data_IF_040009978402
#
_entry.id   IF_040009978402
#
_cell.length_a   1.000
_cell.length_b   1.000
_cell.length_c   1.000
_cell.angle_alpha   90.00
_cell.angle_beta   90.00
_cell.angle_gamma   90.00
#
_symmetry.space_group_name_H-M   'P 1'
#
loop_
_entity.id
_entity.type
_entity.pdbx_description
1 polymer ?
#
# COMPACT_ATOMS: atom_id res chain seq x y z
N UNK A 1 45.60 19.07 -55.22
CA UNK A 1 45.52 18.09 -53.33
C UNK A 1 43.96 18.67 -52.76
N UNK A 2 43.08 17.65 -53.39
CA UNK A 2 41.73 18.02 -52.94
C UNK A 2 41.23 17.75 -51.14
N UNK A 3 41.17 18.00 -49.99
CA UNK A 3 40.79 18.06 -49.07
C UNK A 3 39.49 17.30 -48.99
N UNK A 4 39.21 16.11 -49.06
CA UNK A 4 37.57 15.58 -48.54
C UNK A 4 36.93 16.42 -47.42
N UNK A 5 35.85 16.97 -47.05
CA UNK A 5 35.67 17.13 -46.28
C UNK A 5 34.34 15.64 -46.31
N UNK A 6 35.34 14.74 -45.24
CA UNK A 6 33.73 13.61 -44.91
C UNK A 6 32.99 14.09 -43.81
N UNK A 7 31.43 14.67 -44.16
CA UNK A 7 30.21 14.71 -43.85
C UNK A 7 30.25 13.73 -43.18
N UNK A 8 30.61 13.48 -41.13
CA UNK A 8 29.98 12.95 -40.57
C UNK A 8 28.73 13.46 -39.92
N UNK A 9 27.53 12.41 -40.86
CA UNK A 9 26.62 12.36 -40.26
C UNK A 9 26.85 11.46 -39.21
N UNK A 10 25.76 12.25 -38.15
CA UNK A 10 25.50 11.71 -37.07
C UNK A 10 24.70 10.97 -37.39
N UNK A 11 24.48 9.52 -37.27
CA UNK A 11 23.16 8.50 -37.69
C UNK A 11 22.35 8.68 -36.35
N UNK A 12 21.18 9.62 -35.90
CA UNK A 12 20.30 9.10 -34.96
C UNK A 12 20.11 8.08 -35.01
N UNK A 13 20.29 6.96 -33.77
CA UNK A 13 19.69 5.96 -33.81
C UNK A 13 18.36 6.30 -33.90
N UNK A 14 17.53 5.10 -34.79
CA UNK A 14 16.09 5.10 -35.13
C UNK A 14 15.53 5.51 -33.76
N UNK A 15 14.24 6.64 -33.62
CA UNK A 15 13.20 6.64 -32.73
C UNK A 15 12.51 5.48 -32.98
N UNK A 16 13.40 4.09 -31.96
CA UNK A 16 12.13 2.75 -31.77
C UNK A 16 10.39 3.37 -31.17
N UNK A 17 9.92 3.57 -31.84
CA UNK A 17 8.41 3.91 -31.39
C UNK A 17 8.48 3.53 -29.98
N UNK A 18 8.51 4.02 -28.75
CA UNK A 18 8.25 3.45 -27.42
C UNK A 18 6.72 2.85 -27.20
N UNK A 19 5.94 3.73 -27.98
CA UNK A 19 4.53 3.31 -27.80
C UNK A 19 4.37 1.51 -28.15
N UNK A 20 5.39 1.32 -29.23
CA UNK A 20 5.08 -0.27 -29.45
C UNK A 20 5.81 -1.15 -28.96
N UNK A 21 6.84 -0.91 -27.68
CA UNK A 21 7.39 -1.69 -26.79
C UNK A 21 5.97 -2.36 -25.91
N UNK A 22 6.00 -3.86 -25.71
CA UNK A 22 5.65 -4.77 -24.68
C UNK A 22 5.23 -4.31 -23.52
N UNK A 23 6.22 -3.90 -23.07
CA UNK A 23 6.15 -3.28 -21.61
C UNK A 23 5.54 -2.08 -21.70
N UNK A 24 5.30 -0.85 -21.97
CA UNK A 24 4.27 0.03 -22.02
C UNK A 24 3.01 0.14 -22.78
N UNK A 25 2.87 -1.06 -23.17
CA UNK A 25 1.24 -1.75 -23.62
C UNK A 25 -0.01 -1.51 -22.95
N UNK A 26 -1.04 -1.09 -22.69
CA UNK A 26 -2.40 -1.48 -22.20
C UNK A 26 -2.54 -2.47 -21.80
N UNK A 27 -2.43 -3.71 -22.53
CA UNK A 27 -2.17 -4.88 -21.82
C UNK A 27 -0.97 -5.13 -20.94
N UNK A 28 -0.05 -5.20 -21.75
CA UNK A 28 0.67 -5.71 -20.04
C UNK A 28 0.47 -4.49 -18.51
N UNK A 29 -0.29 -3.41 -18.80
CA UNK A 29 -0.53 -2.39 -17.86
C UNK A 29 -1.26 -3.23 -16.94
N UNK A 30 -2.85 -3.74 -17.56
CA UNK A 30 -3.77 -4.39 -17.14
C UNK A 30 -3.53 -5.58 -16.66
N UNK A 31 -2.22 -6.97 -17.14
CA UNK A 31 -2.29 -7.53 -16.65
C UNK A 31 -1.24 -7.81 -15.43
N UNK A 32 -0.61 -6.61 -15.55
CA UNK A 32 -0.34 -6.18 -13.64
C UNK A 32 -1.13 -5.96 -12.65
N UNK A 33 -1.98 -4.89 -13.36
CA UNK A 33 -3.23 -4.44 -12.41
C UNK A 33 -3.97 -5.65 -11.89
N UNK A 34 -4.73 -5.92 -12.45
CA UNK A 34 -6.05 -7.27 -12.19
C UNK A 34 -5.87 -8.39 -10.59
N UNK A 35 -4.62 -8.95 -10.73
CA UNK A 35 -3.83 -9.98 -9.99
C UNK A 35 -3.94 -9.08 -8.49
N UNK A 36 -3.21 -7.34 -8.68
CA UNK A 36 -3.44 -7.17 -7.56
C UNK A 36 -4.67 -6.85 -6.81
N UNK A 37 -5.68 -6.12 -7.62
CA UNK A 37 -7.03 -5.56 -7.22
C UNK A 37 -7.61 -6.83 -6.66
N UNK A 38 -7.79 -8.19 -7.01
CA UNK A 38 -8.02 -9.47 -7.01
C UNK A 38 -8.20 -9.89 -5.70
N UNK A 39 -6.22 -9.69 -5.18
CA UNK A 39 -6.24 -9.95 -4.11
C UNK A 39 -6.27 -9.42 -2.79
N UNK A 40 -6.10 -7.95 -3.31
CA UNK A 40 -6.41 -6.92 -2.08
C UNK A 40 -8.09 -6.90 -1.73
N UNK A 41 -8.80 -6.79 -3.10
CA UNK A 41 -10.71 -7.04 -2.32
C UNK A 41 -10.54 -8.59 -1.63
N UNK A 42 -10.23 -9.16 -1.55
CA UNK A 42 -9.92 -10.74 -0.59
C UNK A 42 -9.38 -10.27 0.89
N UNK A 43 -8.74 -9.29 0.82
CA UNK A 43 -8.56 -8.29 2.98
C UNK A 43 -9.84 -8.26 3.71
N UNK A 44 -10.85 -7.63 3.55
CA UNK A 44 -11.63 -7.86 3.88
C UNK A 44 -12.86 -8.72 4.21
N UNK A 45 -12.66 -9.84 3.41
CA UNK A 45 -13.40 -10.82 3.52
C UNK A 45 -12.84 -12.16 4.63
N UNK A 46 -10.94 -11.84 5.36
CA UNK A 46 -10.91 -12.52 6.28
C UNK A 46 -11.17 -11.81 7.75
N UNK A 47 -11.18 -10.43 7.35
CA UNK A 47 -11.51 -9.43 8.72
C UNK A 47 -12.67 -9.82 8.72
N UNK A 48 -13.62 -10.19 7.90
CA UNK A 48 -15.18 -11.17 8.19
C UNK A 48 -15.74 -12.12 8.91
N UNK A 49 -14.76 -12.63 8.21
CA UNK A 49 -14.38 -14.20 8.66
C UNK A 49 -14.23 -14.45 10.51
N UNK A 50 -13.02 -13.63 10.42
CA UNK A 50 -12.45 -13.87 11.95
C UNK A 50 -13.66 -12.82 13.19
N UNK A 51 -14.52 -11.76 12.56
CA UNK A 51 -15.55 -11.19 13.21
C UNK A 51 -16.71 -12.28 13.45
N UNK A 52 -17.34 -13.15 12.09
CA UNK A 52 -18.50 -14.10 11.65
C UNK A 52 -18.20 -15.26 12.82
N UNK A 53 -16.47 -15.68 13.03
CA UNK A 53 -16.56 -16.86 14.34
C UNK A 53 -16.78 -16.47 15.18
N UNK A 54 -16.01 -15.37 15.77
CA UNK A 54 -16.17 -14.87 17.27
C UNK A 54 -17.77 -14.43 17.33
N UNK A 55 -18.50 -13.89 16.76
CA UNK A 55 -19.68 -13.79 16.70
C UNK A 55 -21.27 -14.93 16.90
N UNK A 56 -20.18 -16.08 16.68
CA UNK A 56 -20.91 -17.49 16.99
C UNK A 56 -20.67 -18.07 18.14
N UNK A 57 -19.90 -17.05 19.02
CA UNK A 57 -19.49 -17.81 20.63
C UNK A 57 -20.62 -17.03 21.58
N UNK A 58 -20.47 -17.75 22.61
CA UNK A 58 -21.50 -17.35 23.68
C UNK A 58 -21.88 -15.91 24.18
N UNK A 59 -20.85 -15.37 24.50
CA UNK A 59 -20.54 -14.05 24.45
C UNK A 59 -19.75 -12.94 23.86
N UNK A 60 -20.15 -11.61 23.62
CA UNK A 60 -19.89 -10.42 22.79
C UNK A 60 -18.71 -10.02 23.12
N UNK A 61 -17.98 -10.58 24.56
CA UNK A 61 -16.74 -10.11 24.72
C UNK A 61 -15.35 -10.38 24.09
N UNK A 62 -15.79 -11.99 22.76
CA UNK A 62 -15.09 -12.09 22.16
C UNK A 62 -14.72 -11.67 21.01
N UNK A 63 -16.03 -11.42 20.78
CA UNK A 63 -15.67 -10.35 19.26
C UNK A 63 -14.67 -8.83 19.49
N UNK A 64 -15.54 -8.56 20.36
CA UNK A 64 -15.05 -7.14 21.23
C UNK A 64 -12.84 -7.68 21.41
N UNK A 65 -13.04 -8.72 22.01
CA UNK A 65 -11.09 -8.67 22.53
C UNK A 65 -10.60 -8.50 21.07
N UNK A 66 -11.25 -9.84 19.71
CA UNK A 66 -10.31 -10.15 18.63
C UNK A 66 -10.25 -8.77 17.57
N UNK A 67 -11.43 -7.72 17.96
CA UNK A 67 -11.76 -6.93 16.87
C UNK A 67 -10.18 -5.49 17.92
N UNK A 68 -10.24 -5.44 18.93
CA UNK A 68 -8.94 -4.36 19.90
C UNK A 68 -7.90 -5.31 19.40
N UNK A 69 -7.78 -6.37 19.51
CA UNK A 69 -6.19 -6.70 19.22
C UNK A 69 -6.30 -6.75 18.15
N UNK A 70 -6.87 -7.14 16.80
CA UNK A 70 -6.84 -6.70 15.41
C UNK A 70 -6.64 -5.27 15.34
N UNK A 71 -7.03 -4.47 15.68
CA UNK A 71 -6.92 -3.16 15.62
C UNK A 71 -5.05 -2.93 16.32
N UNK A 72 -4.82 -3.08 16.95
CA UNK A 72 -3.38 -2.93 17.68
C UNK A 72 -2.46 -3.62 16.78
N UNK A 73 -2.62 -4.70 16.51
CA UNK A 73 -1.64 -5.67 15.49
C UNK A 73 -1.83 -4.72 13.95
N UNK A 74 -2.55 -4.16 13.43
CA UNK A 74 -2.73 -3.51 12.47
C UNK A 74 -2.16 -2.15 12.58
N UNK A 75 -2.20 -1.82 13.44
CA UNK A 75 -1.15 -0.18 13.89
C UNK A 75 -0.26 -0.66 13.25
N UNK A 76 -0.05 -1.72 13.93
CA UNK A 76 1.72 -2.14 14.23
C UNK A 76 2.59 -2.46 12.40
N UNK A 77 1.59 -3.58 11.86
CA UNK A 77 1.93 -3.37 10.40
C UNK A 77 1.62 -2.34 9.61
N UNK A 78 0.52 -1.18 9.56
CA UNK A 78 0.43 0.03 8.63
C UNK A 78 2.01 0.87 8.93
N UNK A 79 2.10 0.74 10.40
CA UNK A 79 3.34 1.52 10.60
C UNK A 79 4.66 1.36 10.00
N UNK A 80 4.48 0.05 9.63
CA UNK A 80 6.12 -1.20 8.84
C UNK A 80 5.62 -0.89 7.17
N UNK A 81 4.72 -0.09 6.79
CA UNK A 81 3.86 -0.24 5.79
C UNK A 81 5.32 0.24 4.45
N UNK A 82 6.19 0.87 4.84
CA UNK A 82 7.01 1.38 4.29
C UNK A 82 7.90 0.41 4.09
N UNK A 83 8.42 -1.02 4.51
CA UNK A 83 9.08 -1.94 4.17
C UNK A 83 8.75 -2.55 2.44
N UNK A 84 7.60 -2.56 2.41
CA UNK A 84 6.88 -3.04 1.24
C UNK A 84 7.40 -1.83 -0.03
N UNK A 85 6.50 -0.51 0.25
CA UNK A 85 6.48 0.52 -1.00
C UNK A 85 8.32 0.50 -1.27
N UNK A 86 9.43 0.58 -0.06
CA UNK A 86 10.23 1.01 0.11
C UNK A 86 11.19 0.21 -1.00
N UNK A 87 11.02 -1.39 -0.64
CA UNK A 87 11.71 -2.29 -1.23
C UNK A 87 11.09 -2.38 -2.67
N UNK A 88 9.69 -2.52 -3.17
CA UNK A 88 9.33 -1.82 -4.52
C UNK A 88 9.70 -1.03 -5.17
N UNK A 89 10.15 0.41 -4.48
CA UNK A 89 10.77 1.39 -5.46
C UNK A 89 12.20 0.87 -5.28
N UNK A 90 12.76 0.67 -4.30
CA UNK A 90 14.63 0.21 -4.99
C UNK A 90 14.68 -0.87 -5.77
N UNK A 91 13.58 -2.17 -5.83
CA UNK A 91 13.91 -3.34 -6.50
C UNK A 91 13.58 -3.10 -7.92
N UNK A 92 12.47 -2.24 -8.14
CA UNK A 92 12.23 -1.51 -9.29
C UNK A 92 13.16 -0.78 -10.53
N UNK A 93 13.50 0.30 -9.32
CA UNK A 93 14.90 0.56 -10.18
C UNK A 93 16.14 -0.44 -10.23
N UNK A 94 16.31 -1.01 -9.74
CA UNK A 94 17.52 -1.63 -9.79
C UNK A 94 17.17 -2.97 -10.94
N UNK A 95 15.68 -3.07 -10.89
CA UNK A 95 15.35 -4.07 -12.19
C UNK A 95 16.08 -3.29 -13.23
N UNK A 96 15.10 -2.00 -13.53
CA UNK A 96 15.46 -1.11 -14.75
C UNK A 96 16.86 -0.89 -15.42
N UNK A 97 17.95 -0.46 -13.97
CA UNK A 97 19.21 -0.46 -14.38
C UNK A 97 19.99 -1.82 -14.71
N UNK A 98 19.10 -2.70 -14.76
CA UNK A 98 20.00 -4.30 -14.98
C UNK A 98 21.02 -5.08 -13.88
N UNK A 99 20.67 -4.38 -12.59
CA UNK A 99 21.57 -4.38 -11.28
C UNK A 99 20.93 -5.83 -10.73
N UNK A 100 21.10 -7.00 -11.05
CA UNK A 100 20.43 -7.96 -10.66
C UNK A 100 21.03 -8.57 -9.07
N UNK A 101 22.17 -8.35 -8.91
CA UNK A 101 22.64 -8.52 -7.39
C UNK A 101 22.24 -7.27 -6.65
N UNK A 102 22.16 -5.74 -6.57
CA UNK A 102 21.55 -5.53 -5.89
C UNK A 102 20.24 -5.58 -5.60
N UNK A 103 19.44 -6.12 -6.76
CA UNK A 103 18.20 -6.96 -6.50
C UNK A 103 17.87 -8.08 -5.05
N UNK A 104 18.98 -8.81 -4.89
CA UNK A 104 19.33 -9.52 -3.96
C UNK A 104 19.09 -8.59 -2.53
N UNK A 105 20.29 -8.00 -2.54
CA UNK A 105 20.54 -6.80 -1.43
C UNK A 105 19.74 -5.93 -0.87
N UNK A 106 18.89 -5.84 -1.87
CA UNK A 106 17.67 -5.09 -1.33
C UNK A 106 16.79 -6.00 -0.19
N UNK A 107 16.74 -7.11 -1.22
CA UNK A 107 15.48 -8.08 -0.36
C UNK A 107 16.39 -8.33 0.77
N UNK A 108 17.46 -8.63 0.84
CA UNK A 108 18.15 -9.22 2.54
C UNK A 108 18.10 -7.95 3.50
N UNK A 109 18.60 -6.81 3.10
CA UNK A 109 18.17 -5.76 3.76
C UNK A 109 17.10 -5.54 4.45
N UNK A 110 16.03 -5.84 3.37
CA UNK A 110 14.64 -5.38 3.79
C UNK A 110 14.12 -6.34 4.71
N UNK A 111 14.47 -7.18 4.86
CA UNK A 111 13.88 -8.74 5.65
C UNK A 111 14.90 -8.60 7.15
N UNK A 112 16.13 -8.09 6.68
CA UNK A 112 16.71 -7.88 8.07
C UNK A 112 15.78 -6.42 8.98
N UNK A 113 15.74 -5.53 8.45
CA UNK A 113 14.52 -4.29 9.01
C UNK A 113 13.51 -4.94 9.44
N UNK A 114 12.91 -5.73 8.60
CA UNK A 114 12.06 -6.97 9.04
C UNK A 114 12.10 -7.33 10.11
N UNK A 115 12.77 -8.38 10.35
CA UNK A 115 13.28 -9.16 11.26
C UNK A 115 13.45 -8.50 12.73
N UNK A 116 14.33 -7.05 12.34
CA UNK A 116 14.74 -6.63 13.63
C UNK A 116 13.99 -5.38 14.05
N UNK A 117 12.84 -5.16 13.09
CA UNK A 117 11.83 -4.75 13.56
C UNK A 117 10.65 -5.80 14.34
N UNK A 118 10.51 -6.63 13.66
CA UNK A 118 9.43 -7.64 14.50
C UNK A 118 9.68 -7.94 16.25
N UNK A 119 11.69 -8.23 16.08
CA UNK A 119 12.10 -8.70 17.44
C UNK A 119 12.06 -8.01 18.39
N UNK A 120 12.58 -6.26 17.80
CA UNK A 120 11.45 -5.74 18.72
C UNK A 120 10.62 -5.19 19.23
N UNK A 121 9.53 -5.39 18.61
CA UNK A 121 7.83 -5.22 18.61
C UNK A 121 7.69 -7.02 19.97
N UNK A 122 8.34 -7.52 19.56
CA UNK A 122 8.15 -8.72 20.47
C UNK A 122 8.91 -8.63 21.43
N UNK A 123 9.91 -7.86 21.81
CA UNK A 123 10.58 -7.73 23.10
C UNK A 123 9.15 -6.62 24.11
N UNK A 124 8.72 -5.74 23.52
CA UNK A 124 8.16 -4.72 23.71
C UNK A 124 6.62 -4.89 24.16
N UNK A 125 6.15 -6.25 23.58
CA UNK A 125 4.72 -6.45 23.39
C UNK A 125 4.27 -6.67 24.69
N UNK A 126 4.84 -6.21 26.04
CA UNK A 126 3.67 -6.11 27.40
C UNK A 126 3.47 -5.02 27.57
N UNK A 127 4.74 -3.98 26.81
CA UNK A 127 4.32 -2.37 26.91
C UNK A 127 3.58 -1.56 25.64
N UNK A 128 3.66 -2.68 24.99
CA UNK A 128 2.65 -1.97 23.62
C UNK A 128 0.93 -2.34 24.32
N UNK A 129 0.97 -3.30 24.87
CA UNK A 129 -0.28 -4.21 25.63
C UNK A 129 -0.60 -3.51 26.55
N UNK A 130 -0.20 -2.96 27.29
CA UNK A 130 -0.71 -2.18 28.80
C UNK A 130 -0.38 -0.75 28.27
N UNK A 131 -0.37 -0.14 27.13
CA UNK A 131 -0.83 1.18 26.38
C UNK A 131 -1.77 0.81 26.15
N UNK A 132 -1.93 -0.40 25.34
CA UNK A 132 -3.50 0.30 24.29
C UNK A 132 -4.25 -0.33 25.52
N UNK A 133 -3.88 -0.83 26.24
CA UNK A 133 -5.37 -1.62 27.86
C UNK A 133 -5.69 0.01 28.08
N UNK A 134 -4.80 0.93 28.56
CA UNK A 134 -4.75 2.10 29.12
C UNK A 134 -5.42 3.35 28.55
N UNK A 135 -5.60 2.72 27.02
CA UNK A 135 -6.07 3.70 26.62
C UNK A 135 -7.43 3.83 25.35
N UNK A 136 -7.53 1.84 25.75
CA UNK A 136 -8.55 1.79 25.06
C UNK A 136 -9.74 1.52 26.49
N UNK A 137 -10.65 2.40 26.46
CA UNK A 137 -12.00 1.66 27.27
C UNK A 137 -12.57 0.59 27.17
N UNK A 138 -12.32 -0.38 27.61
CA UNK A 138 -12.94 -1.68 27.42
C UNK A 138 -13.40 -2.61 28.72
N UNK A 139 -14.32 -3.39 28.66
CA UNK A 139 -14.56 -4.22 29.44
C UNK A 139 -13.68 -5.08 29.96
N UNK A 140 -13.33 -5.65 31.26
CA UNK A 140 -12.30 -6.39 31.42
C UNK A 140 -12.01 -7.99 31.13
N UNK A 141 -13.56 -8.41 30.33
CA UNK A 141 -13.21 -9.81 29.59
C UNK A 141 -12.90 -9.83 28.27
N UNK A 142 -13.05 -8.50 27.31
CA UNK A 142 -12.42 -8.33 26.42
C UNK A 142 -11.06 -7.76 26.44
N UNK A 143 -10.77 -6.98 27.62
CA UNK A 143 -9.10 -6.56 27.54
C UNK A 143 -8.60 -8.47 28.28
N UNK A 144 -9.04 -9.16 28.56
CA UNK A 144 -8.61 -10.31 29.00
C UNK A 144 -8.81 -11.07 27.30
N UNK A 145 -9.48 -11.38 26.28
CA UNK A 145 -9.70 -11.75 25.14
C UNK A 145 -8.49 -10.72 24.09
N UNK A 146 -8.71 -9.77 24.59
CA UNK A 146 -7.56 -9.02 23.74
C UNK A 146 -6.12 -9.40 23.74
N UNK A 147 -5.60 -9.51 25.03
CA UNK A 147 -4.46 -10.02 25.60
C UNK A 147 -3.76 -11.28 24.95
N UNK A 148 -4.72 -12.44 25.57
CA UNK A 148 -4.95 -13.54 24.17
C UNK A 148 -4.64 -13.67 23.35
N UNK A 149 -5.21 -12.92 22.76
CA UNK A 149 -5.25 -12.93 20.98
C UNK A 149 -3.85 -11.91 20.34
N UNK A 150 -3.37 -10.76 21.12
CA UNK A 150 -2.69 -10.19 20.80
C UNK A 150 -1.05 -10.82 21.42
N UNK A 151 -0.77 -11.72 22.50
CA UNK A 151 0.54 -12.51 22.69
C UNK A 151 0.30 -13.71 21.82
N UNK A 152 -0.53 -14.04 21.05
CA UNK A 152 -0.71 -15.22 19.94
C UNK A 152 0.15 -14.40 19.13
N UNK A 153 -0.81 -13.29 18.29
CA UNK A 153 -0.60 -12.82 17.16
C UNK A 153 0.67 -12.40 16.96
N UNK A 154 1.34 -11.74 17.86
CA UNK A 154 2.37 -11.12 18.08
C UNK A 154 3.76 -12.00 17.13
N UNK A 155 4.23 -13.11 17.62
CA UNK A 155 4.91 -13.89 17.07
C UNK A 155 4.38 -13.78 15.39
N UNK A 156 3.55 -13.88 14.69
CA UNK A 156 3.39 -14.27 13.49
C UNK A 156 4.38 -12.72 13.18
N UNK A 157 4.46 -11.74 13.49
CA UNK A 157 5.25 -10.29 13.43
C UNK A 157 6.39 -10.16 12.30
N UNK A 158 7.32 -11.80 12.83
CA UNK A 158 8.57 -11.78 11.63
C UNK A 158 7.87 -12.29 10.36
N UNK A 159 6.94 -12.69 9.94
CA UNK A 159 6.38 -13.69 8.88
C UNK A 159 5.70 -12.22 8.04
N UNK A 160 4.57 -11.64 8.85
CA UNK A 160 3.94 -10.69 8.57
C UNK A 160 4.66 -9.80 8.21
N UNK A 161 6.06 -9.11 8.67
CA UNK A 161 6.59 -8.16 8.03
C UNK A 161 7.31 -8.45 6.96
N UNK A 162 7.81 -9.87 7.28
CA UNK A 162 8.77 -10.42 5.89
C UNK A 162 8.30 -10.67 4.56
N UNK A 163 6.53 -11.39 4.93
CA UNK A 163 5.24 -11.15 3.33
C UNK A 163 5.14 -9.64 2.80
N UNK A 164 5.08 -8.29 3.30
CA UNK A 164 5.63 -7.39 3.13
C UNK A 164 6.95 -7.29 2.46
N UNK A 165 7.54 -7.38 3.02
CA UNK A 165 9.25 -7.14 1.81
C UNK A 165 9.57 -8.02 0.86
N UNK A 166 8.77 -9.53 1.26
CA UNK A 166 8.23 -10.02 -0.05
C UNK A 166 7.29 -9.93 -1.17
N UNK A 167 6.42 -9.39 -0.59
CA UNK A 167 5.36 -8.48 -1.69
C UNK A 167 6.05 -7.67 -2.80
N UNK A 168 6.66 -6.59 -1.77
CA UNK A 168 7.46 -5.39 -2.09
C UNK A 168 8.16 -5.86 -2.98
N UNK A 169 9.11 -6.17 -2.93
CA UNK A 169 10.37 -7.22 -3.64
C UNK A 169 9.75 -7.55 -4.95
N UNK A 170 9.08 -8.46 -4.99
CA UNK A 170 7.95 -9.09 -6.07
C UNK A 170 7.22 -8.19 -7.13
N UNK A 171 6.96 -7.41 -6.73
CA UNK A 171 6.14 -6.21 -7.36
C UNK A 171 7.57 -5.21 -7.83
N UNK A 172 8.20 -4.88 -7.02
CA UNK A 172 9.42 -4.38 -8.15
C UNK A 172 9.91 -5.13 -9.15
N UNK A 173 9.79 -6.25 -9.28
CA UNK A 173 10.50 -7.61 -10.30
C UNK A 173 9.23 -7.85 -10.97
N UNK A 174 8.24 -7.22 -11.50
CA UNK A 174 6.68 -7.34 -12.10
C UNK A 174 6.63 -8.61 -11.87
N UNK A 175 5.96 -9.30 -11.29
CA UNK A 175 5.88 -10.47 -10.10
C UNK A 175 4.32 -10.55 -9.67
N UNK A 176 3.20 -9.94 -10.19
CA UNK A 176 2.21 -9.45 -9.43
C UNK A 176 1.42 -10.72 -9.32
N UNK A 177 1.45 -11.70 -10.29
CA UNK A 177 0.33 -12.99 -10.06
C UNK A 177 1.21 -13.75 -9.08
N UNK A 178 2.06 -13.88 -8.41
CA UNK A 178 3.09 -14.39 -7.48
C UNK A 178 2.39 -13.82 -6.04
N UNK A 179 2.52 -12.44 -6.24
CA UNK A 179 1.98 -11.85 -5.15
C UNK A 179 0.62 -12.21 -4.60
N UNK A 180 -0.06 -12.03 -5.72
CA UNK A 180 -1.73 -12.55 -5.55
C UNK A 180 -2.11 -13.92 -5.19
N UNK A 181 -1.24 -15.36 -5.84
CA UNK A 181 -1.23 -16.34 -5.60
C UNK A 181 -0.85 -16.29 -3.77
N UNK A 182 0.37 -15.89 -3.09
CA UNK A 182 0.87 -15.72 -2.18
C UNK A 182 -0.53 -15.07 -0.92
N UNK A 183 -1.47 -13.75 -1.50
CA UNK A 183 -2.27 -13.12 -1.11
C UNK A 183 -3.57 -14.37 -0.27
N UNK A 184 -3.89 -15.09 -1.89
CA UNK A 184 -4.90 -15.86 -2.08
C UNK A 184 -4.63 -17.01 -1.40
N UNK A 185 -3.35 -17.70 -0.78
CA UNK A 185 -2.68 -18.75 -0.34
C UNK A 185 -2.83 -18.49 1.18
N UNK A 186 -2.61 -16.96 1.48
CA UNK A 186 -2.83 -16.64 2.95
C UNK A 186 -4.14 -16.59 2.93
N UNK A 187 -4.80 -15.86 3.03
CA UNK A 187 -6.27 -15.66 3.39
C UNK A 187 -6.67 -16.57 2.89
N UNK A 188 -7.06 -17.59 2.25
CA UNK A 188 -8.21 -19.08 2.07
C UNK A 188 -7.11 -19.89 3.24
N UNK A 189 -5.83 -20.18 3.82
CA UNK A 189 -5.56 -21.00 4.23
C UNK A 189 -5.76 -20.87 5.40
N UNK A 190 -5.78 -19.18 6.25
CA UNK A 190 -6.54 -18.36 7.29
C UNK A 190 -7.46 -18.87 7.46
N UNK A 191 -8.91 -18.54 6.85
CA UNK A 191 -10.02 -19.40 6.98
C UNK A 191 -10.47 -20.74 7.18
N UNK A 192 -9.45 -21.16 6.19
CA UNK A 192 -9.79 -23.02 6.67
C UNK A 192 -9.23 -23.13 8.11
N UNK A 193 -8.21 -22.19 8.62
CA UNK A 193 -7.29 -22.61 9.86
C UNK A 193 -8.24 -21.80 11.27
N UNK A 194 -9.00 -21.05 10.49
CA UNK A 194 -10.13 -20.53 11.41
C UNK A 194 -11.60 -21.60 12.35
N UNK A 195 -11.94 -22.23 10.97
CA UNK A 195 -12.59 -23.19 11.00
C UNK A 195 -12.30 -24.21 11.71
N UNK A 196 -10.74 -24.57 11.47
CA UNK A 196 -10.68 -25.94 12.19
C UNK A 196 -10.34 -25.59 13.58
N UNK A 197 -9.54 -24.48 14.08
CA UNK A 197 -9.37 -24.17 15.18
C UNK A 197 -10.71 -24.07 15.89
N UNK A 198 -11.31 -22.94 15.48
CA UNK A 198 -12.11 -22.80 16.49
C UNK A 198 -13.72 -23.42 16.93
N UNK A 199 -14.04 -23.93 15.07
CA UNK A 199 -15.12 -24.75 15.38
C UNK A 199 -14.46 -26.33 15.35
N UNK A 200 -13.67 -27.26 15.07
CA UNK A 200 -13.37 -28.34 14.88
C UNK A 200 -12.43 -28.60 16.50
N UNK A 201 -11.62 -27.52 16.92
CA UNK A 201 -10.68 -27.80 18.03
C UNK A 201 -11.52 -27.32 19.36
N UNK A 202 -12.34 -26.41 19.54
CA UNK A 202 -13.41 -25.38 20.43
C UNK A 202 -12.44 -24.33 21.14
N UNK A 203 -11.19 -24.14 20.17
CA UNK A 203 -10.35 -22.57 20.84
C UNK A 203 -11.39 -21.37 20.25
N UNK A 204 -10.86 -20.53 21.04
CA UNK A 204 -11.85 -19.70 21.21
C UNK A 204 -10.91 -18.23 20.22
N UNK A 205 -10.57 -16.98 21.08
CA UNK A 205 -10.04 -16.44 20.44
C UNK A 205 -8.54 -16.71 19.87
N UNK A 206 -8.09 -17.69 20.99
CA UNK A 206 -6.71 -18.23 21.01
C UNK A 206 -6.61 -18.83 19.34
N UNK A 207 -7.98 -19.16 19.01
CA UNK A 207 -8.10 -20.01 17.55
C UNK A 207 -7.15 -19.04 16.57
N UNK A 208 -8.41 -18.07 16.46
CA UNK A 208 -8.41 -17.20 15.48
C UNK A 208 -6.68 -16.36 15.63
N UNK A 209 -6.65 -16.17 16.55
CA UNK A 209 -4.65 -15.66 16.68
C UNK A 209 -3.88 -16.73 16.06
N UNK A 210 -4.01 -18.21 16.19
CA UNK A 210 -3.23 -19.32 15.73
C UNK A 210 -3.20 -19.38 14.18
N UNK A 211 -4.27 -19.12 13.80
CA UNK A 211 -4.91 -19.21 12.42
C UNK A 211 -4.00 -18.23 11.57
N UNK A 212 -4.23 -16.66 12.13
CA UNK A 212 -3.87 -16.05 11.59
C UNK A 212 -1.83 -16.37 11.61
N UNK A 213 -1.77 -16.43 12.78
CA UNK A 213 -0.08 -16.63 12.89
C UNK A 213 0.60 -17.67 12.07
N UNK A 214 0.04 -18.97 11.43
CA UNK A 214 0.05 -20.30 10.69
C UNK A 214 -0.26 -19.74 9.14
N UNK A 215 -1.03 -18.97 9.30
CA UNK A 215 -1.50 -18.37 7.71
C UNK A 215 -0.10 -17.75 7.18
N UNK A 216 0.58 -16.76 7.69
CA UNK A 216 0.77 -16.16 7.89
C UNK A 216 2.61 -16.49 7.29
N UNK A 217 2.85 -17.62 8.65
CA UNK A 217 4.13 -18.05 8.53
C UNK A 217 4.20 -19.21 7.20
N UNK A 218 3.39 -19.90 6.88
CA UNK A 218 2.98 -21.15 5.53
C UNK A 218 3.17 -20.18 4.78
N UNK A 219 2.25 -18.71 4.28
CA UNK A 219 2.56 -18.02 3.33
C UNK A 219 4.48 -17.54 2.80
N UNK A 220 4.82 -16.89 4.32
CA UNK A 220 6.00 -16.84 3.72
C UNK A 220 7.03 -18.26 3.68
N UNK A 221 7.07 -19.12 4.44
CA UNK A 221 7.91 -20.60 3.93
C UNK A 221 7.12 -21.04 2.16
N UNK A 222 6.19 -20.62 1.85
CA UNK A 222 5.38 -21.06 0.74
C UNK A 222 6.33 -20.11 -0.62
N UNK A 223 6.47 -18.77 -0.28
CA UNK A 223 6.81 -18.20 -1.27
C UNK A 223 8.37 -17.91 -0.97
N UNK A 224 9.11 -17.93 0.10
CA UNK A 224 10.54 -18.71 -0.36
C UNK A 224 10.96 -19.59 -0.73
N UNK A 225 10.40 -20.88 -1.01
CA UNK A 225 10.11 -21.86 -1.74
C UNK A 225 10.08 -21.70 -3.48
N UNK A 226 9.29 -20.85 -3.29
CA UNK A 226 8.84 -20.69 -5.24
C UNK A 226 9.62 -20.15 -5.29
N UNK A 227 10.13 -19.06 -4.44
CA UNK A 227 11.54 -17.92 -5.29
C UNK A 227 12.91 -18.75 -5.68
N UNK A 228 12.97 -19.57 -4.48
CA UNK A 228 14.58 -20.51 -4.68
C UNK A 228 14.45 -21.44 -6.03
N UNK A 229 13.17 -21.76 -5.85
CA UNK A 229 13.07 -22.83 -6.87
C UNK A 229 13.17 -22.35 -8.49
N UNK A 230 13.14 -20.64 -8.64
CA UNK A 230 13.25 -20.29 -9.97
C UNK A 230 14.29 -19.02 -9.97
N UNK A 231 15.86 -19.80 -10.12
CA UNK A 231 17.26 -18.93 -9.37
C UNK A 231 17.08 -17.93 -10.67
N UNK A 232 16.44 -18.70 -12.11
CA UNK A 232 16.79 -17.71 -13.28
C UNK A 232 15.90 -16.24 -13.63
N UNK A 233 15.13 -16.17 -13.02
CA UNK A 233 13.87 -15.39 -12.71
C UNK A 233 14.28 -14.76 -11.49
N UNK A 234 14.33 -15.13 -10.28
CA UNK A 234 14.70 -14.30 -8.77
C UNK A 234 15.93 -14.76 -8.37
N UNK A 235 16.76 -13.94 -8.64
CA UNK A 235 18.45 -14.11 -7.99
C UNK A 235 18.92 -13.78 -6.77
N UNK A 236 18.01 -14.83 -6.37
CA UNK A 236 18.59 -14.86 -4.57
C UNK A 236 19.86 -15.70 -4.58
N UNK A 237 20.75 -14.67 -4.69
CA UNK A 237 22.44 -15.20 -4.36
C UNK A 237 22.58 -15.28 -2.76
N UNK A 238 22.75 -15.98 -2.15
CA UNK A 238 22.92 -16.13 -0.79
C UNK A 238 24.61 -16.29 -0.42
N UNK A 239 24.96 -17.33 -1.29
CA UNK A 239 26.44 -17.56 -1.46
C UNK A 239 27.46 -16.72 -1.74
N UNK A 240 26.99 -16.17 -2.40
CA UNK A 240 28.09 -14.90 -3.80
C UNK A 240 27.91 -13.36 -2.94
N UNK A 241 27.36 -13.41 -1.46
CA UNK A 241 27.22 -11.88 -1.23
C UNK A 241 28.40 -11.55 -0.63
N UNK A 242 28.76 -10.47 -1.08
CA UNK A 242 29.58 -9.50 -0.13
C UNK A 242 29.36 -9.10 1.23
N UNK A 243 29.21 -9.35 2.51
CA UNK A 243 29.01 -9.08 3.46
C UNK A 243 29.04 -7.52 4.04
N UNK A 244 30.14 -6.71 3.51
CA UNK A 244 30.52 -5.11 3.45
C UNK A 244 29.24 -4.89 2.53
N UNK A 245 29.18 -5.05 1.31
CA UNK A 245 28.24 -4.38 0.57
C UNK A 245 27.02 -4.61 0.93
N UNK A 246 26.33 -5.34 1.48
CA UNK A 246 24.80 -5.30 2.39
C UNK A 246 24.99 -4.56 3.55
N UNK A 247 26.29 -4.35 4.13
CA UNK A 247 26.52 -3.15 5.65
C UNK A 247 26.47 -1.87 5.01
N UNK A 248 27.14 -1.50 3.63
CA UNK A 248 26.75 -0.05 3.24
C UNK A 248 26.08 0.56 3.79
N UNK A 249 26.84 1.73 4.69
CA UNK A 249 26.15 2.73 6.12
C UNK A 249 25.36 3.81 4.59
N UNK A 250 25.70 4.00 3.25
CA UNK A 250 24.95 4.76 2.68
C UNK A 250 23.69 4.26 2.37
N UNK A 251 23.49 2.55 2.02
CA UNK A 251 22.23 2.22 1.35
C UNK A 251 21.25 1.92 3.25
N UNK A 252 22.14 1.58 4.16
CA UNK A 252 21.17 1.96 4.75
C UNK A 252 20.30 3.30 5.17
N UNK A 253 21.32 3.85 5.58
CA UNK A 253 20.63 5.40 5.24
C UNK A 253 19.79 5.98 4.32
N UNK A 254 19.98 5.17 3.13
CA UNK A 254 18.70 5.83 2.06
C UNK A 254 17.80 5.10 2.21
N UNK A 255 17.53 3.99 3.10
CA UNK A 255 16.11 2.69 3.40
C UNK A 255 15.41 3.69 4.62
N UNK A 256 16.56 3.79 5.41
CA UNK A 256 15.67 4.66 6.71
C UNK A 256 15.18 5.93 6.20
N UNK A 257 15.79 6.67 5.43
CA UNK A 257 15.20 8.01 5.23
C UNK A 257 13.43 7.64 4.41
N UNK A 258 13.12 6.76 3.50
CA UNK A 258 12.37 6.20 3.12
C UNK A 258 11.14 5.83 3.63
N UNK A 259 11.77 4.88 4.80
CA UNK A 259 10.71 4.47 5.90
C UNK A 259 10.78 5.51 6.92
N UNK A 260 11.14 6.87 7.23
CA UNK A 260 10.78 8.14 8.03
C UNK A 260 10.15 8.83 7.24
N UNK A 261 9.68 8.52 6.18
CA UNK A 261 9.07 9.67 5.26
C UNK A 261 7.83 8.87 4.82
N UNK A 262 7.89 7.71 4.50
CA UNK A 262 6.68 6.80 4.26
C UNK A 262 5.98 6.81 5.51
N UNK A 263 6.68 6.33 6.76
CA UNK A 263 5.94 6.30 8.28
C UNK A 263 5.25 7.77 8.45
N UNK A 264 5.59 9.20 8.16
CA UNK A 264 5.45 9.82 8.54
C UNK A 264 3.95 10.48 7.76
N UNK A 265 4.21 9.96 6.05
CA UNK A 265 2.92 9.91 5.59
C UNK A 265 1.72 9.31 5.74
N UNK A 266 2.37 7.72 6.77
CA UNK A 266 1.14 7.11 7.09
C UNK A 266 0.29 7.40 8.36
N UNK A 267 1.37 8.15 9.28
CA UNK A 267 0.79 8.96 10.44
C UNK A 267 0.26 9.99 10.42
N UNK A 268 0.37 10.37 9.27
CA UNK A 268 -0.82 11.74 9.10
C UNK A 268 -2.06 11.47 8.16
N UNK A 269 -2.19 10.12 7.44
CA UNK A 269 -3.13 9.33 7.35
C UNK A 269 -4.04 9.03 8.10
N UNK A 270 -3.71 8.47 9.58
CA UNK A 270 -4.41 8.45 10.72
C UNK A 270 -5.04 9.58 10.85
N UNK A 271 -3.96 10.60 11.20
CA UNK A 271 -4.55 11.66 11.55
C UNK A 271 -5.70 12.59 10.88
N UNK A 272 -5.64 12.23 9.34
CA UNK A 272 -6.93 12.47 8.61
C UNK A 272 -8.48 11.25 9.50
N UNK A 273 -8.04 10.74 8.90
CA UNK A 273 -9.46 9.59 9.42
C UNK A 273 -10.11 9.58 11.00
N UNK A 274 -8.54 10.11 11.77
CA UNK A 274 -9.10 9.93 12.92
C UNK A 274 -9.68 11.17 13.24
N UNK A 275 -9.73 12.67 12.89
CA UNK A 275 -9.99 13.50 12.65
C UNK A 275 -11.02 13.82 12.18
N UNK A 276 -11.31 13.57 11.34
CA UNK A 276 -12.47 13.23 10.14
C UNK A 276 -14.19 12.66 11.36
N UNK A 277 -13.18 11.46 11.81
CA UNK A 277 -14.36 10.61 13.13
C UNK A 277 -14.57 10.95 14.12
N UNK A 278 -13.53 11.66 14.90
CA UNK A 278 -13.85 12.66 15.62
C UNK A 278 -14.76 13.88 15.55
N UNK A 279 -14.91 14.34 14.62
CA UNK A 279 -15.77 15.59 13.99
C UNK A 279 -17.23 14.98 13.33
N UNK A 280 -17.12 13.70 13.45
CA UNK A 280 -18.45 13.30 12.86
C UNK A 280 -19.10 12.80 14.43
N UNK A 281 -18.34 12.01 15.32
CA UNK A 281 -19.07 12.02 16.52
C UNK A 281 -19.81 13.28 17.22
N UNK A 282 -19.11 14.17 17.21
CA UNK A 282 -19.53 15.58 17.59
C UNK A 282 -20.74 15.89 16.90
N UNK A 283 -20.67 15.51 15.59
CA UNK A 283 -22.73 15.54 15.13
C UNK A 283 -23.42 14.46 15.80
N UNK A 284 -23.36 13.48 16.41
CA UNK A 284 -24.27 12.97 16.90
C UNK A 284 -23.56 11.11 16.69
N UNK A 285 -24.31 9.98 16.99
CA UNK A 285 -24.38 9.02 16.88
C UNK A 285 -24.31 8.59 15.35
N UNK A 286 -25.11 8.79 14.82
CA UNK A 286 -25.85 8.21 13.47
C UNK A 286 -25.01 8.90 12.56
N UNK A 287 -24.53 10.42 13.23
CA UNK A 287 -23.21 10.68 12.04
C UNK A 287 -22.18 10.08 11.94
N UNK A 288 -22.15 9.61 12.71
CA UNK A 288 -20.70 9.02 13.58
C UNK A 288 -20.54 7.70 12.12
N UNK A 289 -21.73 6.78 12.68
CA UNK A 289 -21.97 6.03 11.49
C UNK A 289 -22.18 5.71 10.36
N UNK A 290 -22.36 7.10 9.50
CA UNK A 290 -22.95 7.39 8.48
C UNK A 290 -21.07 7.58 7.74
N UNK A 291 -20.49 8.92 8.59
CA UNK A 291 -19.16 8.31 8.08
C UNK A 291 -18.73 7.50 7.66
N UNK A 292 -18.38 6.30 9.40
CA UNK A 292 -18.16 5.12 9.28
C UNK A 292 -18.36 4.64 7.35
N UNK A 293 -19.47 3.94 7.46
CA UNK A 293 -20.10 3.63 5.76
C UNK A 293 -19.50 4.42 5.00
N UNK A 294 -19.58 5.82 5.10
CA UNK A 294 -18.70 5.71 3.82
C UNK A 294 -17.02 5.99 3.54
N UNK A 295 -16.22 5.49 4.54
CA UNK A 295 -15.01 5.06 5.03
C UNK A 295 -14.72 3.81 4.85
N UNK A 296 -15.88 3.03 4.76
CA UNK A 296 -15.46 1.43 4.16
C UNK A 296 -16.11 1.86 2.76
N UNK A 297 -17.00 2.68 1.97
CA UNK A 297 -16.98 2.74 0.79
C UNK A 297 -15.57 3.20 0.16
N UNK A 298 -15.12 3.95 1.17
CA UNK A 298 -13.29 4.66 0.15
C UNK A 298 -12.27 3.67 0.32
N UNK A 299 -12.24 2.91 1.19
CA UNK A 299 -12.18 1.69 1.59
C UNK A 299 -11.95 0.73 -0.09
N UNK A 300 -13.38 0.21 -0.54
CA UNK A 300 -13.39 -0.62 -1.86
C UNK A 300 -12.73 0.16 -2.76
N UNK A 301 -12.77 1.61 -2.81
CA UNK A 301 -12.26 2.53 -3.87
C UNK A 301 -10.77 2.31 -4.05
N UNK A 302 -10.28 2.82 -2.89
CA UNK A 302 -8.62 2.70 -2.95
C UNK A 302 -8.11 1.27 -3.16
N UNK A 303 -8.84 0.16 -2.94
CA UNK A 303 -7.75 -1.19 -3.21
C UNK A 303 -8.18 -1.47 -4.61
N UNK A 304 -9.37 -0.66 -5.00
CA UNK A 304 -9.59 -1.20 -6.87
C UNK A 304 -8.41 0.32 -7.26
N UNK A 305 -8.27 1.22 -7.05
CA UNK A 305 -7.08 2.22 -7.49
C UNK A 305 -5.82 1.55 -7.08
N UNK A 306 -5.53 1.03 -6.39
CA UNK A 306 -3.98 1.07 -5.65
C UNK A 306 -3.64 -0.53 -7.01
N UNK A 307 -4.76 -1.19 -7.70
CA UNK A 307 -4.01 -1.88 -8.71
C UNK A 307 -3.41 -1.21 -10.01
N UNK A 308 -3.63 -0.09 -9.81
CA UNK A 308 -3.06 0.42 -10.78
C UNK A 308 -1.94 1.37 -10.10
N UNK A 309 -2.25 2.10 -9.14
CA UNK A 309 -0.84 2.45 -8.57
C UNK A 309 0.04 1.62 -8.35
N UNK A 310 0.06 -0.06 -8.11
CA UNK A 310 1.57 -0.86 -7.82
C UNK A 310 1.64 -1.47 -9.26
N UNK A 311 1.27 -1.41 -10.41
CA UNK A 311 1.61 -1.40 -11.66
C UNK A 311 2.10 -0.17 -12.02
N UNK A 312 2.27 1.09 -11.91
CA UNK A 312 2.65 2.32 -11.98
C UNK A 312 4.13 2.25 -11.10
N UNK A 313 3.84 1.85 -9.49
CA UNK A 313 5.21 2.04 -8.49
C UNK A 313 6.01 0.63 -9.73
N UNK A 314 5.84 -0.66 -9.87
CA UNK A 314 6.90 -1.42 -10.69
C UNK A 314 7.64 -0.86 -12.28
N UNK A 315 6.70 -0.30 -13.05
CA UNK A 315 6.90 0.10 -14.23
C UNK A 315 7.62 1.75 -14.13
N UNK A 316 7.44 2.59 -13.34
CA UNK A 316 7.92 3.88 -13.36
C UNK A 316 9.24 3.03 -13.06
N UNK A 317 9.45 2.61 -11.76
CA UNK A 317 10.57 2.38 -10.66
C UNK A 317 11.73 2.03 -12.09
N UNK A 318 11.03 1.03 -12.79
CA UNK A 318 11.91 0.08 -13.98
C UNK A 318 12.19 0.95 -15.09
N UNK A 319 11.47 2.29 -15.39
CA UNK A 319 12.03 3.37 -16.41
C UNK A 319 13.32 4.09 -16.29
N UNK A 320 13.00 4.80 -14.38
CA UNK A 320 13.80 5.74 -13.90
C UNK A 320 15.11 4.46 -13.91
N UNK A 321 14.80 3.63 -13.00
CA UNK A 321 16.17 2.88 -13.55
C UNK A 321 17.16 2.56 -14.81
N UNK A 322 16.05 2.60 -15.78
CA UNK A 322 16.84 2.56 -16.71
C UNK A 322 17.20 3.98 -17.51
N UNK A 323 17.53 5.05 -16.87
CA UNK A 323 17.09 5.94 -17.44
C UNK A 323 16.34 6.71 -18.47
N UNK A 324 15.25 6.41 -18.56
CA UNK A 324 14.53 6.42 -20.16
C UNK A 324 13.58 7.26 -19.79
N UNK A 325 13.53 8.71 -20.18
CA UNK A 325 12.67 9.70 -19.78
C UNK A 325 11.30 9.81 -20.52
N UNK A 326 11.52 8.95 -21.83
CA UNK A 326 10.11 9.02 -23.22
C UNK A 326 9.43 7.79 -22.36
N UNK A 327 10.10 6.70 -21.75
CA UNK A 327 9.39 5.66 -21.43
C UNK A 327 8.44 5.86 -20.29
N UNK A 328 9.11 6.53 -19.08
CA UNK A 328 8.38 7.46 -17.85
C UNK A 328 7.58 8.05 -18.14
N UNK A 329 7.35 8.84 -19.10
CA UNK A 329 6.38 9.82 -19.55
C UNK A 329 4.62 8.78 -20.05
N UNK A 330 5.36 7.81 -20.76
CA UNK A 330 4.17 6.74 -21.71
C UNK A 330 3.67 6.43 -20.52
N UNK A 331 4.59 5.47 -19.60
CA UNK A 331 3.97 4.76 -18.70
C UNK A 331 3.55 5.42 -17.85
N UNK A 332 3.13 6.70 -17.26
CA UNK A 332 2.70 7.55 -16.31
C UNK A 332 1.21 7.86 -17.27
N UNK A 333 1.51 8.29 -18.56
CA UNK A 333 0.18 9.12 -19.35
C UNK A 333 -0.95 7.29 -18.85
N UNK A 334 -0.39 6.20 -19.64
CA UNK A 334 -1.24 5.18 -19.99
C UNK A 334 -2.00 4.87 -18.60
N UNK A 335 -1.02 4.59 -17.14
CA UNK A 335 -1.32 4.11 -16.15
C UNK A 335 -2.44 5.24 -16.09
N UNK A 336 -2.23 6.31 -15.96
CA UNK A 336 -3.10 7.61 -15.14
C UNK A 336 -4.78 7.42 -15.97
N UNK A 337 -4.38 6.83 -17.16
CA UNK A 337 -5.88 7.27 -18.31
C UNK A 337 -6.67 5.72 -17.96
N UNK A 338 -5.90 4.71 -17.52
CA UNK A 338 -6.92 3.62 -16.81
C UNK A 338 -6.91 3.56 -16.10
N UNK A 339 -6.14 4.47 -14.75
CA UNK A 339 -7.09 4.52 -13.59
C UNK A 339 -8.22 5.51 -13.22
N UNK A 340 -7.96 6.82 -14.47
CA UNK A 340 -8.85 7.55 -14.50
C UNK A 340 -10.38 6.92 -14.95
N UNK A 341 -10.56 5.43 -15.98
CA UNK A 341 -11.07 5.10 -16.38
C UNK A 341 -11.86 4.24 -15.52
N UNK A 342 -11.35 3.84 -14.59
CA UNK A 342 -11.73 2.77 -13.25
C UNK A 342 -12.29 3.68 -12.77
N UNK A 343 -11.77 4.92 -12.50
CA UNK A 343 -12.24 5.67 -11.64
C UNK A 343 -13.79 6.02 -12.14
N UNK A 344 -13.84 6.23 -13.11
CA UNK A 344 -15.27 6.60 -14.07
C UNK A 344 -16.18 5.60 -13.70
N UNK A 345 -15.94 4.55 -13.98
CA UNK A 345 -16.58 3.12 -13.47
C UNK A 345 -16.90 2.99 -12.59
N UNK A 346 -16.37 3.02 -11.37
CA UNK A 346 -16.33 2.69 -9.77
C UNK A 346 -17.38 4.14 -9.49
N UNK A 347 -17.40 5.12 -10.23
CA UNK A 347 -18.09 6.56 -9.72
C UNK A 347 -19.72 5.97 -10.42
N UNK A 348 -19.60 6.01 -11.60
CA UNK A 348 -20.99 4.99 -12.41
C UNK A 348 -21.54 4.21 -11.40
N UNK A 349 -20.98 2.80 -11.19
CA UNK A 349 -21.15 1.90 -10.16
C UNK A 349 -21.72 2.38 -8.91
N UNK A 350 -21.22 3.18 -8.47
CA UNK A 350 -21.59 3.63 -7.00
C UNK A 350 -23.09 4.89 -7.54
N UNK A 351 -22.98 5.74 -8.15
CA UNK A 351 -24.05 6.16 -9.06
C UNK A 351 -25.82 5.53 -9.13
N UNK A 352 -25.06 4.03 -9.99
CA UNK A 352 -26.42 3.13 -10.00
C UNK A 352 -26.51 2.40 -9.01
N UNK A 353 -26.19 1.90 -7.84
CA UNK A 353 -26.03 1.03 -6.81
C UNK A 353 -26.37 1.55 -5.85
N UNK A 354 -27.02 2.59 -5.21
CA UNK A 354 -27.02 3.53 -4.28
C UNK A 354 -28.72 2.67 -3.54
N UNK A 355 -29.18 1.90 -3.95
CA UNK A 355 -30.67 1.54 -3.90
C UNK A 355 -30.07 0.13 -3.46
N UNK A 356 -28.85 -0.77 -3.83
CA UNK A 356 -28.58 -1.97 -3.30
C UNK A 356 -27.31 -2.01 -2.18
N UNK A 357 -26.49 -0.85 -2.45
CA UNK A 357 -25.54 -0.76 -1.59
C UNK A 357 -25.64 -0.67 0.02
N UNK A 358 -26.48 0.55 -0.17
CA UNK A 358 -27.19 1.50 0.95
C UNK A 358 -27.73 0.18 1.96
N UNK A 359 -28.89 -0.51 1.59
CA UNK A 359 -29.80 -1.88 2.37
C UNK A 359 -28.29 -2.82 3.19
N UNK A 360 -27.49 -3.06 2.09
CA UNK A 360 -26.49 -4.22 2.38
C UNK A 360 -25.66 -3.75 3.67
N UNK A 361 -25.52 -2.37 3.68
CA UNK A 361 -24.78 -1.62 4.60
C UNK A 361 -25.52 -1.77 6.07
N UNK A 362 -26.65 -1.23 6.27
CA UNK A 362 -27.65 -1.09 7.06
C UNK A 362 -28.44 -1.07 7.07
N UNK A 363 -29.43 -1.50 7.49
CA UNK A 363 -30.81 -1.93 8.13
C UNK A 363 -31.78 -0.52 8.96
N UNK A 364 -30.99 0.18 9.44
CA UNK A 364 -31.50 1.25 10.22
C UNK A 364 -32.26 2.08 8.86
N UNK A 365 -33.20 2.27 9.41
CA UNK A 365 -33.70 3.65 8.20
C UNK A 365 -33.38 5.34 8.61
N UNK A 366 -33.28 5.70 9.77
CA UNK A 366 -32.45 6.60 10.16
C UNK A 366 -30.73 7.25 9.37
N UNK A 367 -30.08 5.93 9.56
CA UNK A 367 -28.47 5.39 9.06
C UNK A 367 -28.66 5.44 7.82
N UNK A 368 -30.01 4.79 7.33
CA UNK A 368 -29.61 4.33 5.41
C UNK A 368 -30.03 5.91 5.15
N UNK A 369 -30.73 6.96 5.52
CA UNK A 369 -31.41 8.30 5.12
C UNK A 369 -29.65 9.59 5.17
N UNK A 370 -29.30 8.92 6.24
CA UNK A 370 -28.06 9.91 6.60
C UNK A 370 -26.95 9.78 5.51
N UNK A 371 -26.49 8.22 5.26
CA UNK A 371 -25.74 7.94 4.13
C UNK A 371 -26.00 7.94 3.07
N UNK A 372 -27.28 8.37 2.70
CA UNK A 372 -28.28 8.45 0.80
C UNK A 372 -27.80 10.12 0.98
N UNK A 373 -28.15 11.00 2.47
CA UNK A 373 -27.75 12.36 2.01
C UNK A 373 -26.40 12.93 1.50
N UNK A 374 -25.16 11.39 2.04
CA UNK A 374 -23.79 11.93 1.93
C UNK A 374 -23.87 11.15 0.57
N UNK A 375 -24.43 10.23 -0.28
CA UNK A 375 -24.25 9.26 -1.00
C UNK A 375 -23.18 10.34 -2.73
N UNK A 376 -23.75 11.22 -2.41
CA UNK A 376 -23.10 12.40 -3.88
C UNK A 376 -21.92 12.26 -3.24
N UNK A 377 -21.47 12.50 -2.20
CA UNK A 377 -19.63 12.53 -2.02
C UNK A 377 -18.54 11.52 -2.23
N UNK A 378 -19.84 10.40 -2.19
CA UNK A 378 -19.20 8.63 -2.36
C UNK A 378 -18.96 8.54 -3.73
N UNK A 379 -20.14 8.98 -4.76
CA UNK A 379 -20.08 9.02 -6.16
C UNK A 379 -18.64 10.17 -6.86
N UNK A 380 -18.49 11.03 -6.12
CA UNK A 380 -17.05 12.05 -6.42
C UNK A 380 -15.82 11.67 -5.52
N UNK A 381 -15.76 10.82 -4.81
CA UNK A 381 -14.55 9.99 -4.14
C UNK A 381 -14.11 9.14 -5.54
N UNK A 382 -13.99 8.81 -6.14
CA UNK A 382 -13.45 7.76 -7.60
C UNK A 382 -12.88 9.07 -8.57
N UNK A 383 -13.48 9.76 -8.90
CA UNK A 383 -12.52 10.65 -9.83
C UNK A 383 -11.90 11.61 -9.15
N UNK A 384 -12.15 12.05 -7.69
CA UNK A 384 -11.23 13.05 -7.16
C UNK A 384 -9.99 12.51 -7.00
N UNK A 385 -9.94 11.14 -5.99
CA UNK A 385 -8.59 10.51 -5.28
C UNK A 385 -8.02 9.78 -6.53
N UNK A 386 -8.24 8.93 -7.88
CA UNK A 386 -7.24 8.28 -8.39
C UNK A 386 -5.84 8.83 -8.96
N UNK A 387 -5.86 10.17 -8.84
CA UNK A 387 -5.07 10.92 -8.89
C UNK A 387 -3.73 10.76 -7.86
N UNK A 388 -4.50 11.25 -6.66
CA UNK A 388 -3.59 10.61 -5.74
C UNK A 388 -2.91 9.62 -5.42
N UNK A 389 -3.63 8.54 -5.55
CA UNK A 389 -3.26 7.06 -5.76
C UNK A 389 -2.33 6.57 -7.02
N UNK A 390 -2.50 7.23 -7.59
CA UNK A 390 -1.87 7.19 -9.37
C UNK A 390 -0.52 8.08 -9.02
N UNK A 391 -0.05 9.05 -8.54
CA UNK A 391 1.15 9.88 -8.17
C UNK A 391 1.62 9.00 -7.09
N UNK A 392 0.88 8.47 -6.59
CA UNK A 392 1.97 7.82 -5.33
C UNK A 392 2.48 6.54 -6.08
N UNK A 393 2.07 5.74 -6.62
CA UNK A 393 2.09 4.92 -7.60
C UNK A 393 3.61 5.49 -8.18
N UNK A 394 3.75 6.48 -9.17
CA UNK A 394 5.13 7.16 -9.60
C UNK A 394 6.08 7.44 -8.18
N UNK A 395 5.99 7.93 -7.40
CA UNK A 395 6.97 8.61 -6.44
C UNK A 395 7.42 7.41 -5.91
N UNK A 396 6.78 6.17 -5.49
CA UNK A 396 6.88 4.90 -4.32
C UNK A 396 8.17 4.12 -5.54
N UNK A 397 8.08 4.05 -6.95
CA UNK A 397 8.56 3.71 -8.37
C UNK A 397 10.33 4.44 -7.92
N UNK A 398 10.03 5.96 -8.15
CA UNK A 398 11.11 6.83 -8.27
C UNK A 398 11.75 6.96 -6.99
N UNK A 399 11.17 5.95 -5.85
CA UNK A 399 12.04 5.90 -4.93
C UNK A 399 12.22 7.44 -3.66
N UNK A 400 11.19 7.95 -4.32
CA UNK A 400 11.39 9.33 -3.86
C UNK A 400 10.00 10.11 -3.06
N UNK A 401 10.47 9.49 -1.97
CA UNK A 401 9.39 9.24 -0.16
C UNK A 401 9.10 11.08 0.03
N UNK A 402 10.02 11.31 0.09
CA UNK A 402 9.94 12.81 0.41
C UNK A 402 9.00 13.64 0.09
N UNK A 403 8.49 13.34 -1.55
CA UNK A 403 7.58 13.88 -2.01
C UNK A 403 6.41 13.58 -1.39
N UNK A 404 6.22 12.54 -1.40
CA UNK A 404 5.12 12.13 -0.70
C UNK A 404 4.50 12.33 0.87
N UNK A 405 5.38 12.68 1.62
CA UNK A 405 5.27 13.25 2.95
C UNK A 405 5.03 14.87 3.11
N UNK A 406 5.66 15.91 1.82
CA UNK A 406 5.54 16.43 2.24
C UNK A 406 3.91 17.16 1.69
N UNK A 407 3.66 16.32 0.12
CA UNK A 407 2.35 16.50 -0.34
C UNK A 407 0.82 16.07 1.01
N UNK A 408 1.85 15.18 1.98
CA UNK A 408 0.63 14.77 2.77
C UNK A 408 0.75 15.91 4.11
N UNK A 409 1.92 16.59 4.49
CA UNK A 409 1.88 17.39 5.46
C UNK A 409 1.51 19.00 4.99
N UNK A 410 1.21 19.27 3.64
CA UNK A 410 0.13 20.02 2.88
C UNK A 410 -0.79 19.99 2.77
N UNK A 411 -1.97 18.69 2.63
CA UNK A 411 -2.96 18.29 2.48
C UNK A 411 -3.50 17.88 3.64
N UNK A 412 -2.85 17.58 4.57
CA UNK A 412 -3.33 17.34 5.99
C UNK A 412 -3.67 18.76 7.07
N UNK A 413 -2.86 19.80 7.03
CA UNK A 413 -2.73 21.21 6.93
C UNK A 413 -3.76 22.01 6.36
N UNK A 414 -4.41 21.69 5.02
CA UNK A 414 -5.40 22.48 4.53
C UNK A 414 -6.64 21.84 5.15
N UNK A 415 -6.54 19.95 5.22
CA UNK A 415 -7.64 19.39 5.81
C UNK A 415 -8.02 19.70 7.14
N UNK A 416 -7.11 20.00 8.10
CA UNK A 416 -7.29 20.32 9.60
C UNK A 416 -8.02 21.95 9.28
N UNK A 417 -7.17 22.84 8.97
CA UNK A 417 -8.17 24.36 8.78
C UNK A 417 -9.21 24.21 8.10
N UNK A 418 -9.68 23.19 6.93
CA UNK A 418 -10.60 23.44 6.71
C UNK A 418 -11.94 22.42 7.24
N UNK A 419 -11.59 21.56 8.19
CA UNK A 419 -12.50 21.14 9.09
C UNK A 419 -13.26 21.86 10.15
N UNK A 420 -12.33 22.33 10.74
CA UNK A 420 -12.95 23.10 11.43
C UNK A 420 -14.12 24.61 10.87
N UNK A 421 -13.43 25.30 9.86
CA UNK A 421 -13.66 26.30 9.28
C UNK A 421 -15.61 25.77 8.83
N UNK A 422 -15.29 24.56 8.35
CA UNK A 422 -16.83 23.78 7.85
C UNK A 422 -17.43 23.31 8.71
N UNK A 423 -17.06 23.11 9.76
CA UNK A 423 -17.62 22.63 11.03
C UNK A 423 -19.11 23.01 11.14
N UNK A 424 -19.69 24.05 11.00
CA UNK A 424 -21.11 24.14 11.31
C UNK A 424 -21.78 23.95 10.27
N UNK A 425 -21.38 23.66 9.18
CA UNK A 425 -22.16 22.73 7.89
C UNK A 425 -22.27 21.04 8.17
N UNK A 426 -22.19 20.55 9.16
CA UNK A 426 -22.73 19.68 9.58
C UNK A 426 -21.73 18.40 8.91
N UNK A 427 -22.45 17.54 8.32
CA UNK A 427 -21.37 16.26 7.61
C UNK A 427 -21.42 16.56 6.13
N UNK A 428 -21.88 17.62 5.51
CA UNK A 428 -21.36 17.91 4.32
C UNK A 428 -19.96 19.16 3.74
N UNK A 429 -20.09 19.65 5.40
CA UNK A 429 -18.54 20.51 5.51
C UNK A 429 -16.90 19.16 5.65
N UNK A 430 -17.74 18.07 6.36
CA UNK A 430 -16.94 16.98 6.84
C UNK A 430 -16.47 16.89 5.22
N UNK A 431 -17.39 16.12 4.55
CA UNK A 431 -16.97 15.62 3.54
C UNK A 431 -16.59 16.90 2.38
N UNK A 432 -16.68 17.76 2.16
CA UNK A 432 -15.98 18.42 1.51
C UNK A 432 -14.50 19.31 1.70
N UNK A 433 -13.95 19.28 3.30
CA UNK A 433 -12.80 18.91 3.74
C UNK A 433 -12.12 17.55 3.11
N UNK A 434 -12.52 16.92 3.39
CA UNK A 434 -11.95 15.22 3.11
C UNK A 434 -11.63 15.22 1.86
N UNK A 435 -12.83 16.45 0.28
CA UNK A 435 -12.45 16.31 -0.82
C UNK A 435 -11.50 16.89 -1.21
N UNK A 436 -12.00 18.03 -0.46
CA UNK A 436 -10.11 18.85 -0.91
C UNK A 436 -8.93 18.67 -0.50
N UNK A 437 -9.09 17.44 0.56
CA UNK A 437 -7.57 16.85 1.41
C UNK A 437 -6.89 15.66 -0.13
N UNK A 438 -8.41 15.19 -0.53
CA UNK A 438 -7.60 13.86 -1.93
C UNK A 438 -7.30 14.79 -2.73
N UNK A 439 -7.69 16.20 -3.15
CA UNK A 439 -7.69 16.58 -4.44
C UNK A 439 -6.30 17.31 -4.15
N UNK A 440 -6.02 18.21 -3.40
CA UNK A 440 -4.81 18.90 -2.84
C UNK A 440 -3.83 18.03 -2.73
N UNK A 441 -3.75 16.49 -2.24
CA UNK A 441 -2.61 15.61 -2.37
C UNK A 441 -2.46 15.29 -3.80
N UNK A 442 -3.04 15.07 -4.73
CA UNK A 442 -3.09 14.63 -5.87
C UNK A 442 -2.29 15.59 -6.37
N UNK A 443 -2.85 16.49 -6.62
CA UNK A 443 -2.64 18.21 -7.51
C UNK A 443 -1.27 18.65 -7.19
N UNK A 444 -1.03 18.40 -5.72
CA UNK A 444 0.58 18.71 -4.66
C UNK A 444 1.56 17.67 -5.81
N UNK A 445 1.37 16.22 -5.93
CA UNK A 445 2.22 15.44 -6.54
C UNK A 445 2.43 15.87 -7.78
N UNK A 446 1.11 15.72 -8.41
CA UNK A 446 1.10 16.51 -10.50
C UNK A 446 2.15 17.33 -10.41
N UNK A 447 2.05 18.57 -9.84
CA UNK A 447 3.02 19.74 -9.86
C UNK A 447 4.30 19.37 -9.48
N UNK A 448 4.88 18.24 -8.68
CA UNK A 448 6.29 18.09 -8.55
C UNK A 448 6.72 17.28 -9.30
N UNK A 449 5.57 16.48 -10.35
CA UNK A 449 6.45 15.82 -11.35
C UNK A 449 7.63 16.51 -12.48
N UNK A 450 7.66 17.81 -12.76
CA UNK A 450 8.28 18.69 -13.44
C UNK A 450 10.05 18.43 -12.82
N UNK A 451 9.93 18.54 -11.28
CA UNK A 451 11.30 18.33 -10.72
C UNK A 451 11.45 17.08 -10.40
N UNK A 452 10.83 16.03 -10.02
CA UNK A 452 10.88 15.12 -10.16
C UNK A 452 11.82 14.49 -11.18
N UNK A 453 11.34 14.50 -12.48
CA UNK A 453 11.92 14.16 -13.81
C UNK A 453 13.09 14.81 -14.00
N UNK A 454 13.25 16.19 -13.71
CA UNK A 454 14.97 16.37 -13.67
C UNK A 454 15.66 16.30 -12.54
N UNK A 455 15.46 15.82 -11.60
CA UNK A 455 16.34 15.31 -10.38
C UNK A 455 16.64 13.82 -10.48
N UNK A 456 15.79 13.12 -10.90
CA UNK A 456 15.94 11.36 -10.96
C UNK A 456 16.00 11.06 -12.33
N UNK A 457 16.01 11.70 -13.66
CA UNK A 457 16.11 10.93 -14.65
C UNK A 457 16.71 12.16 -15.58
N UNK A 458 17.54 13.42 -15.73
CA UNK A 458 18.16 13.92 -16.10
C UNK A 458 19.39 13.75 -15.37
N UNK A 459 19.82 13.97 -14.23
CA UNK A 459 21.42 13.34 -13.75
C UNK A 459 22.32 12.67 -14.21
N UNK A 460 21.55 11.18 -15.13
CA UNK A 460 22.33 10.28 -15.52
C UNK A 460 22.44 10.80 -17.00
N UNK A 461 22.00 11.39 -17.58
CA UNK A 461 22.10 11.85 -19.18
C UNK A 461 24.07 12.54 -19.56
N UNK A 462 24.22 13.63 -18.21
CA UNK A 462 25.56 14.59 -17.73
C UNK A 462 26.57 13.48 -17.75
N UNK A 463 26.42 12.74 -16.49
CA UNK A 463 27.47 11.50 -16.29
C UNK A 463 28.06 10.53 -17.61
N UNK A 464 27.13 10.10 -18.66
CA UNK A 464 27.74 9.20 -19.51
C UNK A 464 27.81 10.35 -20.66
N UNK A 465 27.62 11.74 -21.14
CA UNK A 465 28.31 12.61 -21.75
C UNK A 465 29.87 13.00 -21.81
N UNK A 466 29.80 12.84 -20.13
CA UNK A 466 31.47 13.48 -19.40
C UNK A 466 32.34 11.82 -19.85
N UNK A 467 31.73 10.93 -19.45
CA UNK A 467 32.78 9.45 -19.95
C UNK A 467 33.47 9.32 -21.44
N UNK A 468 32.32 9.99 -22.32
CA UNK A 468 32.60 9.70 -23.61
C UNK A 468 33.59 10.89 -24.38
N UNK A 469 33.88 11.74 -23.16
CA UNK A 469 34.91 12.88 -23.81
C UNK A 469 35.98 13.10 -23.34
N UNK A 470 36.61 12.02 -22.31
CA UNK A 470 38.27 11.93 -21.74
C UNK A 470 39.05 10.65 -23.53
N UNK A 471 39.70 11.60 -23.83
CA UNK A 471 40.52 11.02 -25.20
C UNK A 471 41.35 9.45 -24.86
#
# INVERSE_FOLDING_TARGET
>A
MGVQAQKMETQRAPKTDLSKQPETSYRHIWALSWPVMLSTMSLPLVGAVDVAMMGHLPDPAYVGGVALGGLVFGAIVLAFSFLRMGTTGLTSRALGAGQKQEISRIFMRSQLIALIGSLLLIILHPLILTLALRFIDSSQAAAGHMDSYFSIRIWGLPATLGNAVMIGWLFGQQAMRLCMTQLIFINSLNIMLNFFFVLGLGMDVEGVAAASLCSEWAGFILMLVIVRAQPKRFPLRLNSMDFKSLFAREKWIAMLKIARDLGARTLLLWAVEALLLSQAASNGDTALAAIQIVLVIFGFIAFGLDGFAHATEALAGAAIGSGSRTKLQVIIKRTTLLAALAAGIMSAGLALLQGVIIPVMTSQPPLQAAVADLWLWCVVIPPVSFLAFQMDGVYVGAAASHYMRNGMVVSFALFAGLIFTFASAGLDGLMFAFIVYLLARGIYLALCLRHMFAKYVGARYDENSDSARTP
#
